data_IF_190473366084
#
_entry.id   IF_190473366084
#
_cell.length_a   1.000
_cell.length_b   1.000
_cell.length_c   1.000
_cell.angle_alpha   90.00
_cell.angle_beta   90.00
_cell.angle_gamma   90.00
#
_symmetry.space_group_name_H-M   'P 1'
#
loop_
_entity.id
_entity.type
_entity.pdbx_description
1 polymer ?
#
# COMPACT_ATOMS: atom_id res chain seq x y z
N UNK A 1 -23.26 19.99 -8.99
CA UNK A 1 -21.77 20.09 -8.95
C UNK A 1 -20.88 19.46 -9.69
N UNK A 2 -21.44 19.83 -11.38
CA UNK A 2 -20.66 19.33 -12.20
C UNK A 2 -19.43 20.11 -12.65
N UNK A 3 -18.31 20.17 -12.47
CA UNK A 3 -17.39 20.86 -12.46
C UNK A 3 -16.76 20.96 -13.91
N UNK A 4 -16.54 22.07 -15.09
CA UNK A 4 -16.31 22.22 -16.50
C UNK A 4 -15.51 21.23 -17.02
N UNK A 5 -15.09 20.45 -17.98
CA UNK A 5 -13.92 19.59 -18.71
C UNK A 5 -13.04 20.66 -18.39
N UNK A 6 -13.04 22.38 -18.31
CA UNK A 6 -11.70 22.57 -18.95
C UNK A 6 -11.21 23.09 -17.64
N UNK A 7 -11.72 23.01 -16.05
CA UNK A 7 -11.56 23.05 -14.97
C UNK A 7 -10.60 21.41 -14.56
N UNK A 8 -11.04 20.75 -15.14
CA UNK A 8 -10.00 18.94 -14.78
C UNK A 8 -8.95 19.22 -15.78
N UNK A 9 -8.68 20.21 -16.89
CA UNK A 9 -7.21 20.07 -17.33
C UNK A 9 -6.32 21.13 -16.53
N UNK A 10 -6.48 21.52 -15.43
CA UNK A 10 -5.57 21.96 -14.61
C UNK A 10 -5.39 21.76 -13.76
N UNK A 11 -5.11 21.05 -12.79
CA UNK A 11 -4.42 19.84 -11.90
C UNK A 11 -3.16 19.44 -12.65
N UNK A 12 -2.34 20.65 -12.47
CA UNK A 12 -0.81 20.67 -13.47
C UNK A 12 -0.01 19.86 -12.83
N UNK A 13 0.00 19.03 -11.63
CA UNK A 13 0.72 17.53 -11.13
C UNK A 13 -0.17 16.71 -10.25
N UNK A 14 -1.64 16.50 -11.37
CA UNK A 14 -2.10 15.09 -10.88
C UNK A 14 -2.20 14.16 -12.10
N UNK A 15 -1.84 12.98 -11.72
CA UNK A 15 -2.23 11.70 -12.70
C UNK A 15 -3.52 11.24 -12.55
N UNK A 16 -4.34 11.83 -11.60
CA UNK A 16 -5.67 11.33 -11.69
C UNK A 16 -6.82 11.88 -12.60
N UNK A 17 -7.04 13.06 -13.44
CA UNK A 17 -7.37 13.19 -14.47
C UNK A 17 -7.35 11.94 -15.14
N UNK A 18 -6.09 11.72 -15.71
CA UNK A 18 -5.84 10.75 -17.36
C UNK A 18 -6.06 9.28 -16.48
N UNK A 19 -6.09 8.87 -15.12
CA UNK A 19 -6.13 7.50 -14.83
C UNK A 19 -7.95 7.38 -14.77
N UNK A 20 -8.69 8.92 -14.22
CA UNK A 20 -10.09 8.79 -14.42
C UNK A 20 -10.98 8.42 -15.68
N UNK A 21 -10.02 9.47 -17.03
CA UNK A 21 -10.48 8.93 -18.12
C UNK A 21 -10.20 7.34 -18.83
N UNK A 22 -8.69 6.96 -18.36
CA UNK A 22 -8.31 5.87 -18.98
C UNK A 22 -9.49 4.64 -18.43
N UNK A 23 -9.67 4.98 -16.67
CA UNK A 23 -10.61 3.58 -16.58
C UNK A 23 -12.31 3.81 -17.21
N UNK A 24 -12.36 5.02 -17.77
CA UNK A 24 -13.71 4.85 -18.72
C UNK A 24 -13.99 3.81 -20.02
N UNK A 25 -12.21 3.47 -20.41
CA UNK A 25 -12.54 2.25 -21.44
C UNK A 25 -12.18 0.62 -21.10
N UNK A 26 -12.49 0.98 -19.76
CA UNK A 26 -12.58 -0.46 -19.21
C UNK A 26 -13.79 -1.15 -19.07
N UNK A 27 -13.77 -2.55 -19.75
CA UNK A 27 -15.04 -2.83 -20.27
C UNK A 27 -14.93 -4.12 -18.91
N UNK A 28 -15.83 -4.26 -18.92
CA UNK A 28 -16.41 -5.02 -17.82
C UNK A 28 -16.20 -6.71 -17.42
N UNK A 29 -15.49 -7.06 -19.18
CA UNK A 29 -14.41 -8.22 -19.43
C UNK A 29 -13.40 -8.28 -18.91
N UNK A 30 -12.65 -6.88 -19.25
CA UNK A 30 -10.95 -6.73 -18.67
C UNK A 30 -11.10 -6.69 -17.39
N UNK A 31 -12.49 -6.09 -16.51
CA UNK A 31 -12.32 -6.11 -15.03
C UNK A 31 -12.27 -7.60 -14.40
N UNK A 32 -13.01 -7.97 -15.08
CA UNK A 32 -13.82 -9.90 -14.84
C UNK A 32 -12.10 -10.66 -14.55
N UNK A 33 -11.49 -10.55 -15.87
CA UNK A 33 -10.09 -11.01 -16.11
C UNK A 33 -9.16 -10.48 -15.51
N UNK A 34 -9.23 -9.10 -14.97
CA UNK A 34 -8.04 -8.10 -13.93
C UNK A 34 -8.50 -8.85 -12.94
N UNK A 35 -9.39 -9.73 -11.79
CA UNK A 35 -10.02 -9.83 -10.70
C UNK A 35 -9.51 -11.82 -10.99
N UNK A 36 -9.78 -12.49 -12.03
CA UNK A 36 -9.21 -13.69 -12.22
C UNK A 36 -7.64 -14.07 -11.94
N UNK A 37 -6.91 -12.54 -12.73
CA UNK A 37 -5.34 -12.55 -12.30
C UNK A 37 -5.25 -12.35 -11.04
N UNK A 38 -6.15 -11.10 -10.17
CA UNK A 38 -5.85 -10.85 -8.95
C UNK A 38 -5.90 -12.55 -8.30
N UNK A 39 -6.72 -13.02 -8.24
CA UNK A 39 -7.19 -14.81 -7.55
C UNK A 39 -5.65 -15.16 -7.68
N UNK A 40 -4.95 -15.52 -8.67
CA UNK A 40 -3.73 -15.98 -8.73
C UNK A 40 -2.73 -15.52 -7.86
N UNK A 41 -2.72 -14.23 -8.08
CA UNK A 41 -1.91 -12.86 -7.18
C UNK A 41 -1.70 -13.34 -5.69
N UNK A 42 -3.11 -13.60 -5.29
CA UNK A 42 -3.47 -13.42 -3.84
C UNK A 42 -3.00 -15.59 -3.27
N UNK A 43 -3.03 -16.22 -4.27
CA UNK A 43 -2.93 -17.60 -4.43
C UNK A 43 -1.28 -17.56 -4.15
N UNK A 44 -0.64 -16.88 -5.05
CA UNK A 44 0.75 -17.19 -5.33
C UNK A 44 1.94 -16.33 -4.01
N UNK A 45 0.89 -15.23 -3.50
CA UNK A 45 1.63 -14.81 -2.68
C UNK A 45 1.48 -15.05 -1.25
N UNK A 46 0.16 -15.65 -0.87
CA UNK A 46 0.41 -16.58 -0.27
C UNK A 46 0.99 -17.88 0.33
N UNK A 47 1.56 -18.81 -0.77
CA UNK A 47 2.11 -19.54 -0.94
C UNK A 47 3.89 -19.57 -0.53
N UNK A 48 4.43 -17.96 -1.61
CA UNK A 48 5.57 -17.73 -1.21
C UNK A 48 5.76 -17.02 0.06
N UNK A 49 4.47 -16.59 0.76
CA UNK A 49 4.79 -16.05 2.29
C UNK A 49 5.65 -17.56 3.03
N UNK A 50 5.19 -18.47 2.61
CA UNK A 50 5.71 -19.67 3.04
C UNK A 50 5.48 -20.08 4.74
N UNK A 51 6.35 -20.04 5.59
CA UNK A 51 6.53 -19.78 7.25
C UNK A 51 6.78 -18.96 8.00
N UNK A 52 6.99 -17.90 7.20
CA UNK A 52 6.98 -16.53 8.10
C UNK A 52 5.87 -15.82 8.62
N UNK A 53 5.86 -15.32 9.35
CA UNK A 53 5.04 -14.59 10.48
C UNK A 53 4.89 -12.96 9.82
N UNK A 54 5.74 -12.82 9.51
CA UNK A 54 6.32 -11.55 8.53
C UNK A 54 7.28 -11.41 7.93
N UNK A 55 7.49 -10.22 7.20
CA UNK A 55 9.00 -10.02 6.45
C UNK A 55 9.14 -8.06 6.23
N UNK A 56 9.92 -7.77 6.30
CA UNK A 56 10.62 -5.99 6.51
C UNK A 56 10.67 -5.56 4.96
N UNK A 57 10.85 -4.82 4.49
CA UNK A 57 10.89 -3.77 3.16
C UNK A 57 11.08 -2.89 3.62
N UNK A 58 12.14 -1.73 2.29
CA UNK A 58 12.18 -0.28 2.82
C UNK A 58 10.15 0.39 2.30
N UNK A 59 10.60 1.05 2.72
CA UNK A 59 8.78 2.14 2.85
C UNK A 59 8.39 1.78 1.25
N UNK A 60 6.81 1.64 1.39
CA UNK A 60 5.78 1.68 0.14
C UNK A 60 6.09 1.60 -1.17
N UNK A 61 6.90 1.02 -1.40
CA UNK A 61 7.47 0.29 -2.80
C UNK A 61 6.64 -1.03 -3.22
N UNK A 62 6.89 -1.60 -4.24
CA UNK A 62 6.12 -2.76 -4.97
C UNK A 62 5.43 -3.64 -3.49
N UNK A 63 5.96 -3.65 -2.98
CA UNK A 63 4.97 -4.31 -1.70
C UNK A 63 3.85 -3.60 -1.53
N UNK A 64 3.57 -2.54 -1.26
CA UNK A 64 2.57 -2.12 -1.64
C UNK A 64 1.12 -2.13 -2.86
N UNK A 65 1.61 -2.41 -3.68
CA UNK A 65 0.76 -2.66 -4.65
C UNK A 65 0.43 -4.56 -4.44
N UNK A 66 1.46 -5.00 -3.85
CA UNK A 66 0.88 -6.55 -3.64
C UNK A 66 -0.01 -6.45 -2.34
N UNK A 67 0.31 -6.01 -1.59
CA UNK A 67 -0.74 -5.95 -0.13
C UNK A 67 -2.23 -5.03 -0.24
N UNK A 68 -2.45 -4.10 -1.17
CA UNK A 68 -3.57 -3.86 -1.74
C UNK A 68 -4.45 -4.76 -2.50
N UNK A 69 -3.56 -5.97 -3.50
CA UNK A 69 -4.14 -6.72 -4.13
C UNK A 69 -4.32 -7.54 -3.54
N UNK A 70 -3.78 -8.44 -2.36
CA UNK A 70 -3.76 -9.28 -2.00
C UNK A 70 -4.52 -9.60 -0.27
N UNK A 71 -4.57 -7.99 -0.13
CA UNK A 71 -5.07 -8.25 1.73
C UNK A 71 -4.16 -8.43 3.16
N UNK A 72 -3.01 -8.13 2.79
CA UNK A 72 -2.06 -9.25 3.52
C UNK A 72 -1.70 -7.64 4.38
N UNK A 73 -1.78 -7.49 5.81
CA UNK A 73 -1.68 -6.57 6.52
C UNK A 73 0.11 -6.27 6.57
N UNK A 74 -0.17 -4.40 6.19
CA UNK A 74 0.90 -3.91 6.39
C UNK A 74 1.05 -2.93 7.17
N UNK A 75 2.53 -2.58 8.40
CA UNK A 75 2.41 -0.90 8.99
C UNK A 75 4.13 -0.53 8.67
N UNK A 76 3.24 0.52 8.20
CA UNK A 76 4.68 1.39 7.91
C UNK A 76 5.37 1.96 9.51
N UNK A 77 6.79 1.88 9.87
CA UNK A 77 7.21 2.76 10.75
C UNK A 77 8.56 3.62 10.31
N UNK A 78 8.27 5.07 10.92
CA UNK A 78 9.55 6.05 10.33
C UNK A 78 10.56 5.79 11.02
N UNK A 79 12.04 6.48 10.29
CA UNK A 79 12.71 6.16 10.87
C UNK A 79 13.12 7.42 11.38
N UNK A 80 14.51 7.72 12.12
CA UNK A 80 15.17 8.80 12.31
C UNK A 80 15.54 10.19 11.37
N UNK A 81 16.25 9.16 10.23
CA UNK A 81 16.77 9.86 8.87
C UNK A 81 15.66 10.24 8.09
N UNK A 82 14.28 10.58 8.29
CA UNK A 82 13.41 10.48 8.09
C UNK A 82 12.59 9.49 6.86
N UNK A 83 13.16 8.50 6.34
CA UNK A 83 13.33 7.20 5.77
C UNK A 83 12.10 6.53 6.39
N UNK A 84 11.43 5.45 5.71
CA UNK A 84 10.85 4.17 6.50
C UNK A 84 10.99 2.54 6.25
N UNK A 85 10.58 2.11 6.96
CA UNK A 85 10.69 0.66 7.17
C UNK A 85 9.15 0.26 6.92
N UNK A 86 8.48 -0.70 5.95
CA UNK A 86 7.36 -1.54 6.04
C UNK A 86 7.42 -2.94 6.58
N UNK A 87 6.41 -3.31 7.85
CA UNK A 87 6.64 -5.10 8.13
C UNK A 87 5.39 -4.90 7.56
N UNK A 88 5.58 -6.23 6.96
CA UNK A 88 4.32 -7.30 6.13
C UNK A 88 3.58 -8.21 6.83
N UNK A 89 2.88 -8.49 7.28
CA UNK A 89 2.32 -9.68 8.49
C UNK A 89 1.35 -10.99 7.36
N UNK A 90 1.47 -11.63 7.74
CA UNK A 90 0.29 -12.58 7.45
C UNK A 90 -1.08 -12.30 7.77
N UNK A 91 -2.13 -12.82 6.42
CA UNK A 91 -3.41 -12.49 6.65
C UNK A 91 -4.12 -12.94 8.17
N UNK A 92 -4.87 -11.94 8.54
CA UNK A 92 -5.64 -12.18 10.24
C UNK A 92 -4.36 -12.62 11.10
N UNK A 93 -3.18 -11.93 11.41
CA UNK A 93 -2.04 -11.95 12.13
C UNK A 93 -2.15 -10.58 12.52
N UNK A 94 -2.95 -10.04 12.81
CA UNK A 94 -2.70 -8.37 12.82
C UNK A 94 -1.99 -8.30 14.33
N UNK A 95 -2.33 -9.22 15.34
CA UNK A 95 -1.07 -9.37 16.65
C UNK A 95 -0.20 -9.80 16.82
N UNK A 96 0.40 -10.45 15.95
CA UNK A 96 2.02 -10.63 15.72
C UNK A 96 2.38 -9.46 15.10
N UNK A 97 1.69 -8.84 13.76
CA UNK A 97 2.37 -7.44 13.15
C UNK A 97 2.48 -6.25 14.17
N UNK A 98 1.16 -6.02 14.82
CA UNK A 98 1.37 -4.80 15.48
C UNK A 98 2.27 -4.79 16.93
N UNK A 99 2.36 -6.00 17.33
CA UNK A 99 3.22 -6.56 18.49
C UNK A 99 4.70 -6.11 18.34
N UNK A 100 5.51 -7.00 17.38
CA UNK A 100 6.69 -6.26 16.43
C UNK A 100 6.14 -5.16 15.94
N UNK A 101 6.00 -4.47 15.65
CA UNK A 101 6.14 -3.01 14.95
C UNK A 101 6.30 -1.94 16.09
N UNK A 102 5.22 -2.30 16.76
CA UNK A 102 5.36 -1.73 18.74
C UNK A 102 6.61 -1.80 19.26
N UNK A 103 7.24 -3.00 19.20
CA UNK A 103 8.51 -3.41 19.37
C UNK A 103 9.48 -2.45 19.71
N UNK A 104 9.54 -2.70 17.42
CA UNK A 104 10.58 -2.01 16.92
C UNK A 104 10.12 -0.27 16.51
N UNK A 105 9.29 0.14 16.86
CA UNK A 105 8.91 1.57 16.93
C UNK A 105 9.20 2.15 18.60
N UNK A 106 9.32 1.56 19.25
CA UNK A 106 9.50 1.52 20.97
C UNK A 106 11.35 1.84 20.60
N UNK A 107 12.06 1.03 19.90
CA UNK A 107 13.44 1.27 19.97
C UNK A 107 14.29 1.94 18.78
N UNK A 108 13.17 2.38 17.69
CA UNK A 108 13.67 3.48 17.33
C UNK A 108 13.47 4.73 17.45
N UNK A 109 12.70 4.88 18.04
CA UNK A 109 11.43 5.89 18.91
C UNK A 109 11.39 7.48 18.20
N UNK A 110 11.57 7.02 16.84
CA UNK A 110 11.03 8.32 15.89
C UNK A 110 9.78 9.08 15.80
N UNK A 111 8.72 7.96 16.06
CA UNK A 111 7.14 8.58 16.31
C UNK A 111 7.40 9.76 17.49
N UNK A 112 8.46 9.82 18.55
CA UNK A 112 8.12 10.77 19.39
C UNK A 112 8.65 12.77 18.82
N UNK A 113 9.06 12.06 17.65
CA UNK A 113 10.01 13.58 17.15
C UNK A 113 8.77 13.86 16.06
N UNK A 114 8.87 15.18 16.22
CA UNK A 114 7.78 16.14 15.48
C UNK A 114 8.60 17.20 14.79
N UNK A 115 7.94 16.95 13.11
CA UNK A 115 8.06 18.52 12.28
C UNK A 115 7.79 19.50 12.65
N UNK A 116 8.63 20.48 12.30
CA UNK A 116 7.93 21.84 12.55
C UNK A 116 6.94 22.01 11.53
N UNK A 117 6.06 23.28 12.38
CA UNK A 117 5.02 23.75 11.38
C UNK A 117 4.56 24.74 10.77
N UNK A 118 5.63 25.03 9.75
CA UNK A 118 6.16 26.36 9.85
C UNK A 118 5.59 26.74 8.23
#
# INVERSE_FOLDING_TARGET
>A
MTRHPEEIVKLENSLWPDIFRAGRFISAVDYLNAQRARTKVMRTFEQEFGDFDFFVTAGGGYTLAHTNLTGHPQIVIPQIDGSSVSLVGRLYREDVLCTAAWDLQKRINAHRLRPPLD
#
